data_IF_390237827738
#
_entry.id   IF_390237827738
#
_cell.length_a   1.000
_cell.length_b   1.000
_cell.length_c   1.000
_cell.angle_alpha   90.00
_cell.angle_beta   90.00
_cell.angle_gamma   90.00
#
_symmetry.space_group_name_H-M   'P 1'
#
loop_
_entity.id
_entity.type
_entity.pdbx_description
1 polymer ?
#
# COMPACT_ATOMS: atom_id res chain seq x y z
N UNK A 1 -1.53 1.05 21.67
CA UNK A 1 -0.49 1.33 20.90
C UNK A 1 0.85 2.39 21.68
N UNK A 2 2.51 2.28 21.28
CA UNK A 2 3.04 2.83 21.56
C UNK A 2 3.53 3.35 20.92
N UNK A 3 4.16 4.96 20.78
CA UNK A 3 4.75 5.50 19.85
C UNK A 3 6.30 5.87 20.19
N UNK A 4 7.25 5.37 19.44
CA UNK A 4 8.87 6.02 20.08
C UNK A 4 9.27 6.87 18.41
N UNK A 5 9.86 7.74 18.85
CA UNK A 5 10.46 9.06 17.65
C UNK A 5 11.17 8.97 18.38
N UNK A 6 12.89 8.19 17.50
CA UNK A 6 14.40 7.90 17.80
C UNK A 6 14.67 9.20 16.40
N UNK A 7 15.48 10.05 16.86
CA UNK A 7 15.99 11.19 15.87
C UNK A 7 16.95 11.39 16.41
N UNK A 8 17.82 12.45 15.98
CA UNK A 8 18.94 13.54 16.67
C UNK A 8 20.51 12.61 16.50
N UNK A 9 21.22 13.28 17.52
CA UNK A 9 22.36 13.00 17.65
C UNK A 9 22.40 11.80 18.44
N UNK A 10 23.55 10.97 18.39
CA UNK A 10 23.25 9.55 19.83
C UNK A 10 23.88 10.20 21.13
N UNK A 11 22.70 10.43 21.98
CA UNK A 11 22.85 10.49 23.69
C UNK A 11 22.28 9.16 24.45
N UNK A 12 22.38 9.13 25.31
CA UNK A 12 21.86 8.11 26.26
C UNK A 12 20.82 8.09 26.51
N UNK A 13 19.63 8.79 25.75
CA UNK A 13 17.98 8.97 26.23
C UNK A 13 17.70 8.12 24.53
N UNK A 14 18.47 8.16 23.19
CA UNK A 14 18.66 7.63 21.89
C UNK A 14 19.45 6.17 22.42
N UNK A 15 19.75 6.13 23.04
CA UNK A 15 20.44 4.62 23.32
C UNK A 15 19.31 3.32 24.22
N UNK A 16 18.75 4.16 25.51
CA UNK A 16 17.68 3.88 26.22
C UNK A 16 16.16 3.58 25.28
N UNK A 17 16.27 4.52 24.51
CA UNK A 17 15.23 4.21 23.37
C UNK A 17 15.55 3.03 22.36
N UNK A 18 16.46 2.50 21.66
CA UNK A 18 16.88 1.78 21.00
C UNK A 18 16.89 0.45 21.95
N UNK A 19 17.09 0.15 23.06
CA UNK A 19 17.80 -0.68 24.18
C UNK A 19 15.65 -1.25 24.01
N UNK A 20 15.15 -0.11 24.38
CA UNK A 20 13.57 -0.40 24.50
C UNK A 20 12.90 -0.84 23.29
N UNK A 21 13.46 -0.25 22.50
CA UNK A 21 12.97 -1.17 21.09
C UNK A 21 13.34 -2.55 20.73
N UNK A 22 14.27 -2.57 20.64
CA UNK A 22 15.29 -4.14 20.68
C UNK A 22 14.24 -4.98 21.48
N UNK A 23 14.11 -4.63 22.91
CA UNK A 23 13.29 -5.21 23.88
C UNK A 23 11.89 -5.91 23.15
N UNK A 24 11.50 -4.68 22.82
CA UNK A 24 9.90 -5.24 21.95
C UNK A 24 10.08 -5.67 20.89
N UNK A 25 10.79 -5.52 19.99
CA UNK A 25 11.14 -6.78 18.91
C UNK A 25 11.34 -8.01 19.72
N UNK A 26 12.13 -8.27 20.44
CA UNK A 26 12.46 -9.54 21.26
C UNK A 26 11.09 -10.14 21.62
N UNK A 27 10.52 -8.89 22.51
CA UNK A 27 9.10 -9.82 23.08
C UNK A 27 8.03 -10.68 22.40
N UNK A 28 8.56 -10.41 20.73
CA UNK A 28 7.58 -10.69 19.40
C UNK A 28 5.99 -9.86 19.29
N UNK A 29 6.50 -8.53 19.61
CA UNK A 29 5.51 -7.25 19.32
C UNK A 29 5.26 -7.03 17.74
N UNK A 30 3.78 -6.48 17.58
CA UNK A 30 3.99 -5.81 16.40
C UNK A 30 4.11 -4.61 15.75
N UNK A 31 5.83 -4.64 15.64
CA UNK A 31 6.56 -3.35 15.26
C UNK A 31 6.37 -2.79 13.74
N UNK A 32 6.08 -1.34 13.68
CA UNK A 32 5.88 -1.08 12.25
C UNK A 32 7.04 0.27 12.84
N UNK A 33 8.02 0.34 11.53
CA UNK A 33 9.12 0.82 11.59
C UNK A 33 8.96 1.83 10.56
N UNK A 34 9.43 3.21 10.61
CA UNK A 34 9.37 4.43 9.89
C UNK A 34 11.02 4.89 9.49
N UNK A 35 11.37 4.34 8.70
CA UNK A 35 12.82 4.63 8.16
C UNK A 35 13.25 6.34 7.75
N UNK A 36 14.00 6.84 8.34
CA UNK A 36 13.84 7.95 7.79
C UNK A 36 15.40 8.74 7.51
N UNK A 37 15.51 9.62 7.17
CA UNK A 37 16.99 10.46 7.05
C UNK A 37 16.73 11.92 7.31
N UNK A 38 17.42 12.85 7.96
CA UNK A 38 17.27 14.46 7.88
C UNK A 38 17.36 14.82 6.97
N UNK A 39 17.04 15.85 6.42
CA UNK A 39 16.84 16.50 5.07
C UNK A 39 16.31 15.67 4.07
N UNK A 40 15.92 14.69 4.07
CA UNK A 40 14.82 13.82 3.13
C UNK A 40 13.91 14.64 2.87
N UNK A 41 13.59 15.17 1.80
CA UNK A 41 12.32 16.08 1.10
C UNK A 41 11.15 15.29 1.26
N UNK A 42 10.75 13.87 0.57
CA UNK A 42 10.09 12.66 0.28
C UNK A 42 9.54 12.41 2.01
N UNK A 43 10.81 12.34 2.88
CA UNK A 43 10.74 11.36 4.09
C UNK A 43 9.57 12.54 5.21
N UNK A 44 10.02 14.23 4.77
CA UNK A 44 9.46 14.89 5.64
C UNK A 44 7.35 14.78 5.12
N UNK A 45 7.29 15.24 3.79
CA UNK A 45 5.82 14.60 3.15
C UNK A 45 5.62 13.53 3.99
N UNK A 46 5.98 12.36 4.50
CA UNK A 46 6.00 11.18 4.54
C UNK A 46 5.88 10.93 5.93
N UNK A 47 6.14 11.94 7.35
CA UNK A 47 6.70 11.91 8.71
C UNK A 47 4.69 12.81 9.14
N UNK A 48 4.36 13.14 8.36
CA UNK A 48 3.00 14.43 8.66
C UNK A 48 2.02 13.38 8.89
N UNK A 49 2.19 12.11 7.67
CA UNK A 49 0.53 11.28 7.64
C UNK A 49 0.92 10.50 8.93
N UNK A 50 2.64 9.72 8.77
CA UNK A 50 2.50 8.94 10.21
C UNK A 50 2.43 8.89 11.63
N UNK A 51 2.49 10.66 11.74
CA UNK A 51 1.95 11.03 13.30
C UNK A 51 0.45 10.65 13.56
N UNK A 52 0.04 11.25 12.27
CA UNK A 52 -1.29 11.22 12.12
C UNK A 52 -2.31 10.01 12.18
N UNK A 53 -1.47 8.54 12.49
CA UNK A 53 -1.81 7.10 11.95
C UNK A 53 -3.10 7.40 13.14
N UNK A 54 -2.68 7.64 14.45
CA UNK A 54 -3.18 7.87 15.57
C UNK A 54 -5.31 7.97 15.41
N UNK A 55 -5.61 8.94 14.48
CA UNK A 55 -6.60 9.64 14.20
C UNK A 55 -7.87 8.81 13.38
N UNK A 56 -7.28 7.76 12.69
CA UNK A 56 -7.46 6.82 11.61
C UNK A 56 -7.92 5.34 12.32
N UNK A 57 -6.91 5.92 13.27
CA UNK A 57 -6.95 3.52 14.17
C UNK A 57 -8.07 3.78 15.39
N UNK A 58 -9.12 2.60 14.94
CA UNK A 58 -9.74 2.40 16.08
C UNK A 58 -9.20 2.11 17.10
N UNK A 59 -9.89 2.73 18.41
CA UNK A 59 -9.44 3.02 19.91
C UNK A 59 -9.01 1.24 20.61
N UNK A 60 -9.54 0.24 19.89
CA UNK A 60 -9.26 -1.07 20.13
C UNK A 60 -7.48 -1.31 20.20
N UNK A 61 -7.12 -0.50 18.87
CA UNK A 61 -5.46 -0.65 18.56
C UNK A 61 -4.68 0.49 19.06
N UNK A 62 -5.74 1.19 19.38
CA UNK A 62 -4.86 1.84 20.07
C UNK A 62 -4.19 2.36 21.54
N UNK A 63 -5.28 1.73 22.10
CA UNK A 63 -4.91 1.20 23.58
C UNK A 63 -4.08 -0.29 23.84
N UNK A 64 -4.05 -1.16 22.44
CA UNK A 64 -3.66 -2.28 22.71
C UNK A 64 -2.10 -1.93 22.87
N UNK A 65 -1.04 -2.88 23.65
CA UNK A 65 0.36 -2.94 24.29
C UNK A 65 1.30 -3.50 23.44
N UNK A 66 0.35 -4.18 22.36
CA UNK A 66 1.36 -4.90 21.44
C UNK A 66 1.41 -4.63 19.92
N UNK A 67 1.38 -3.55 20.19
CA UNK A 67 1.37 -2.63 18.68
C UNK A 67 2.61 -1.20 18.88
N UNK A 68 3.78 -1.34 18.46
CA UNK A 68 4.58 -0.79 18.37
C UNK A 68 4.60 0.25 17.48
N UNK A 69 4.79 1.62 17.53
CA UNK A 69 4.94 2.65 15.96
C UNK A 69 6.23 2.78 16.19
N UNK A 70 7.01 3.17 15.57
CA UNK A 70 8.74 3.67 15.80
C UNK A 70 9.02 4.20 14.92
N UNK A 71 9.54 5.59 15.09
CA UNK A 71 10.14 6.51 13.68
C UNK A 71 12.12 6.09 14.00
N UNK A 72 12.81 5.70 13.42
CA UNK A 72 14.33 5.78 13.34
C UNK A 72 14.96 6.34 12.46
N UNK A 73 15.95 7.77 12.45
CA UNK A 73 16.88 7.56 11.77
C UNK A 73 17.95 6.70 10.84
N UNK A 74 18.33 7.05 10.15
CA UNK A 74 19.26 5.72 9.66
C UNK A 74 20.43 5.79 10.45
N UNK A 75 20.91 6.84 11.30
CA UNK A 75 21.97 6.05 11.85
C UNK A 75 21.99 5.30 13.38
N UNK A 76 20.82 5.26 13.77
CA UNK A 76 20.15 4.00 14.60
C UNK A 76 19.77 2.83 14.30
N UNK A 77 19.62 2.66 12.54
CA UNK A 77 19.54 1.24 12.26
C UNK A 77 20.35 0.13 12.06
N UNK A 78 21.41 -0.15 12.26
CA UNK A 78 22.34 -0.87 12.52
C UNK A 78 22.18 -0.95 13.56
N UNK A 79 21.88 -0.27 15.06
CA UNK A 79 22.07 -0.93 16.54
C UNK A 79 20.40 -1.59 16.67
N UNK A 80 19.79 -1.73 15.56
CA UNK A 80 18.42 -2.63 15.74
C UNK A 80 18.80 -4.05 15.33
N UNK A 81 18.01 -5.43 16.64
CA UNK A 81 18.26 -6.12 16.21
C UNK A 81 17.04 -6.54 15.15
N UNK A 82 17.38 -7.50 14.72
CA UNK A 82 16.38 -8.35 13.75
C UNK A 82 15.79 -7.31 12.71
N UNK A 83 16.04 -6.61 13.05
CA UNK A 83 15.50 -5.40 11.60
C UNK A 83 15.50 -5.54 10.35
N UNK A 84 16.28 -6.53 9.73
CA UNK A 84 16.47 -7.10 8.66
C UNK A 84 17.60 -6.36 7.70
N UNK A 85 17.49 -6.09 6.37
CA UNK A 85 18.57 -5.47 5.20
C UNK A 85 18.37 -4.08 5.37
N UNK A 86 19.74 -3.72 5.54
CA UNK A 86 19.67 -2.36 5.43
C UNK A 86 18.51 -1.46 4.08
N UNK A 87 17.82 -0.49 4.10
CA UNK A 87 16.94 -0.04 3.03
C UNK A 87 17.68 0.91 1.95
N UNK A 88 17.50 0.38 1.23
CA UNK A 88 18.63 1.07 -0.43
C UNK A 88 18.05 2.65 -0.50
N UNK A 89 16.71 2.62 -0.09
CA UNK A 89 16.30 4.13 -0.06
C UNK A 89 15.48 5.09 1.01
N UNK A 90 15.24 6.09 1.29
CA UNK A 90 14.62 6.59 2.39
C UNK A 90 13.25 7.43 1.87
N UNK A 91 12.14 7.25 1.95
CA UNK A 91 12.25 6.92 3.20
C UNK A 91 11.59 5.22 3.03
N UNK A 92 11.97 4.37 4.08
CA UNK A 92 11.53 3.13 4.02
C UNK A 92 10.64 2.59 5.35
N UNK A 93 9.52 2.13 4.79
CA UNK A 93 8.25 1.76 5.92
C UNK A 93 8.73 0.07 6.27
N UNK A 94 8.72 -0.49 6.98
CA UNK A 94 9.30 -1.80 7.18
C UNK A 94 8.69 -2.31 8.61
N UNK A 95 7.01 -3.45 8.53
CA UNK A 95 6.82 -3.88 9.53
C UNK A 95 7.61 -4.88 9.92
N UNK A 96 7.87 -5.34 11.47
CA UNK A 96 8.54 -6.84 12.36
C UNK A 96 7.67 -7.18 12.69
N UNK A 97 7.76 -8.68 12.94
CA UNK A 97 7.11 -9.41 13.62
C UNK A 97 8.12 -10.36 14.28
N UNK A 98 7.66 -11.56 15.05
CA UNK A 98 8.65 -12.63 15.79
C UNK A 98 9.96 -13.48 14.82
N UNK A 99 9.20 -13.84 13.71
CA UNK A 99 10.01 -14.21 12.35
C UNK A 99 10.48 -13.41 11.32
N UNK A 100 8.84 -12.45 10.45
CA UNK A 100 9.34 -12.46 9.56
C UNK A 100 8.71 -10.33 9.72
N UNK A 101 9.81 -10.28 8.60
CA UNK A 101 9.99 -8.39 8.32
C UNK A 101 9.09 -8.23 6.79
N UNK A 102 8.13 -7.29 6.67
CA UNK A 102 8.05 -6.81 5.48
C UNK A 102 8.16 -5.59 5.14
N UNK A 103 8.30 -5.12 3.88
CA UNK A 103 7.90 -3.64 3.59
C UNK A 103 6.78 -3.37 3.25
N UNK A 104 5.97 -1.88 3.64
CA UNK A 104 4.63 -1.69 3.29
C UNK A 104 4.28 -1.97 1.68
N UNK A 105 5.17 -1.25 0.84
CA UNK A 105 5.59 -1.81 -0.57
C UNK A 105 4.93 -2.85 -0.85
N UNK A 106 5.28 -4.05 -0.17
CA UNK A 106 4.86 -5.08 -0.43
C UNK A 106 3.53 -5.63 -0.35
N UNK A 107 3.02 -4.93 1.10
CA UNK A 107 1.83 -5.23 1.44
C UNK A 107 0.79 -5.45 0.49
N UNK A 108 -0.45 -6.59 0.83
CA UNK A 108 -1.30 -6.95 -0.09
C UNK A 108 -2.34 -5.31 0.36
N UNK A 109 -2.39 -4.59 -0.22
CA UNK A 109 -3.65 -3.60 0.44
C UNK A 109 -4.23 -2.92 -1.01
N UNK A 110 -5.58 -2.46 -1.14
CA UNK A 110 -5.89 -2.10 -2.31
C UNK A 110 -4.93 -1.02 -2.92
N UNK A 111 -4.85 0.04 -1.76
CA UNK A 111 -4.50 1.24 -2.32
C UNK A 111 -3.60 1.26 -0.99
N UNK A 112 -2.08 1.13 -2.01
CA UNK A 112 -1.13 1.81 -1.47
C UNK A 112 -0.40 3.73 -1.96
N UNK A 113 -0.98 4.25 -1.00
CA UNK A 113 -1.10 6.02 -0.64
C UNK A 113 0.09 6.32 1.03
N UNK A 114 0.74 6.89 0.56
CA UNK A 114 2.02 7.54 1.65
C UNK A 114 0.78 8.41 2.83
N UNK A 115 -0.46 7.78 2.49
CA UNK A 115 -1.41 8.72 3.92
C UNK A 115 -1.94 8.04 5.20
N UNK A 116 -2.20 9.13 6.12
CA UNK A 116 -2.42 8.39 7.30
C UNK A 116 -3.61 7.39 7.30
N UNK A 117 -4.45 7.67 6.63
CA UNK A 117 -5.17 6.30 6.24
C UNK A 117 -4.71 5.00 5.84
N UNK A 118 -4.06 4.95 4.90
CA UNK A 118 -3.59 3.65 4.16
C UNK A 118 -2.29 3.11 5.31
N UNK A 119 -1.67 3.51 5.90
CA UNK A 119 -0.84 3.14 7.27
C UNK A 119 -2.07 2.28 8.68
N UNK A 120 -2.66 3.08 8.56
CA UNK A 120 -3.92 2.89 9.55
C UNK A 120 -4.44 1.11 8.97
N UNK A 121 -4.87 1.19 8.00
CA UNK A 121 -5.60 0.17 6.97
C UNK A 121 -4.53 -1.17 7.36
N UNK A 122 -3.27 -0.83 7.43
CA UNK A 122 -1.86 -1.54 7.00
C UNK A 122 -1.72 -2.38 8.49
N UNK A 123 -1.80 -1.41 9.46
CA UNK A 123 -1.71 -2.28 10.58
C UNK A 123 -2.88 -2.68 10.99
N UNK A 124 -4.03 -2.23 11.03
CA UNK A 124 -5.30 -3.44 11.18
C UNK A 124 -5.21 -4.72 10.31
N UNK A 125 -4.46 -4.35 9.30
CA UNK A 125 -4.81 -5.85 8.29
C UNK A 125 -3.69 -6.74 8.56
N UNK A 126 -2.12 -6.21 9.38
CA UNK A 126 -0.98 -6.80 10.23
C UNK A 126 -1.78 -7.58 11.70
N UNK A 127 -1.91 -6.51 12.26
CA UNK A 127 -2.84 -6.96 13.82
C UNK A 127 -3.86 -7.75 13.53
N UNK A 128 -4.98 -7.43 13.10
CA UNK A 128 -6.12 -8.96 12.41
C UNK A 128 -5.97 -9.69 12.06
N UNK A 129 -4.62 -10.34 11.88
CA UNK A 129 -4.42 -11.89 11.31
C UNK A 129 -4.23 -12.96 12.31
N UNK A 130 -5.22 -12.60 13.56
CA UNK A 130 -5.59 -13.92 14.48
C UNK A 130 -7.03 -13.80 13.96
N UNK A 131 -7.70 -14.21 12.67
CA UNK A 131 -8.76 -14.91 13.13
C UNK A 131 -9.56 -14.21 10.88
N UNK A 132 -9.33 -14.52 9.95
CA UNK A 132 -10.36 -15.05 8.29
C UNK A 132 -10.05 -14.58 7.32
N UNK A 133 -9.51 -15.27 6.30
CA UNK A 133 -9.32 -15.03 5.39
C UNK A 133 -10.64 -14.00 4.64
N UNK A 134 -10.80 -12.64 4.91
CA UNK A 134 -12.15 -12.46 3.98
C UNK A 134 -11.31 -12.02 2.45
N UNK A 135 -11.80 -13.65 2.00
CA UNK A 135 -11.32 -13.65 0.19
C UNK A 135 -13.15 -12.91 -0.14
N UNK A 136 -13.27 -11.78 -0.65
CA UNK A 136 -14.48 -11.01 -1.58
C UNK A 136 -14.03 -12.14 -2.65
N UNK A 137 -14.59 -12.90 -2.43
CA UNK A 137 -15.25 -14.04 -3.61
C UNK A 137 -16.53 -13.45 -3.87
N UNK A 138 -17.46 -12.70 -4.04
CA UNK A 138 -18.61 -12.23 -4.54
C UNK A 138 -18.83 -12.83 -6.12
N UNK A 139 -18.44 -14.48 -6.60
CA UNK A 139 -18.81 -14.84 -7.42
C UNK A 139 -20.26 -15.46 -7.50
N UNK A 140 -21.52 -14.58 -7.38
CA UNK A 140 -22.71 -15.15 -7.37
C UNK A 140 -23.00 -16.20 -7.84
N UNK A 141 -23.16 -17.24 -7.72
CA UNK A 141 -23.74 -18.48 -8.76
C UNK A 141 -25.19 -17.73 -8.48
N UNK A 142 -26.22 -18.02 -9.42
CA UNK A 142 -27.65 -17.97 -9.19
C UNK A 142 -28.48 -18.95 -9.35
N UNK A 143 -29.05 -19.25 -8.30
CA UNK A 143 -30.18 -20.70 -7.74
C UNK A 143 -31.25 -20.32 -9.24
N UNK A 144 -31.15 -21.59 -9.70
CA UNK A 144 -32.07 -21.82 -10.76
C UNK A 144 -33.43 -22.34 -9.62
N UNK A 145 -34.32 -21.15 -10.68
CA UNK A 145 -35.42 -21.54 -9.97
C UNK A 145 -36.43 -22.05 -11.38
N UNK A 146 -36.64 -23.22 -11.19
CA UNK A 146 -37.49 -23.92 -12.42
C UNK A 146 -38.64 -23.07 -11.85
N UNK A 147 -39.59 -22.59 -12.64
CA UNK A 147 -40.62 -22.14 -12.70
C UNK A 147 -40.86 -22.13 -14.12
N UNK A 148 -41.50 -23.27 -14.88
CA UNK A 148 -42.44 -22.86 -15.92
C UNK A 148 -42.32 -22.18 -17.31
N UNK A 149 -41.84 -22.86 -18.38
CA UNK A 149 -42.33 -22.10 -19.51
C UNK A 149 -43.65 -21.57 -19.61
N UNK A 150 -44.45 -20.15 -19.37
CA UNK A 150 -45.61 -19.80 -19.94
C UNK A 150 -45.21 -18.26 -21.12
N UNK A 151 -45.13 -19.36 -22.29
CA UNK A 151 -44.72 -18.05 -23.51
C UNK A 151 -45.45 -16.88 -23.06
N UNK A 152 -44.80 -15.80 -23.29
CA UNK A 152 -45.20 -14.26 -23.30
C UNK A 152 -44.48 -14.09 -24.43
N UNK A 153 -45.26 -13.56 -25.74
CA UNK A 153 -44.44 -13.16 -27.20
C UNK A 153 -43.68 -11.99 -26.20
N UNK A 154 -42.73 -11.06 -25.71
CA UNK A 154 -42.44 -9.92 -26.12
C UNK A 154 -41.78 -9.01 -27.15
N UNK A 155 -42.46 -8.75 -27.99
CA UNK A 155 -41.73 -7.81 -29.29
C UNK A 155 -40.61 -7.64 -29.16
N UNK A 156 -39.30 -7.63 -29.44
CA UNK A 156 -37.93 -7.07 -29.93
C UNK A 156 -38.34 -5.85 -30.60
N UNK A 157 -38.59 -4.88 -29.32
CA UNK A 157 -37.75 -3.15 -29.90
C UNK A 157 -36.42 -3.21 -30.00
N UNK A 158 -35.92 -3.16 -31.30
CA UNK A 158 -34.55 -2.87 -31.53
C UNK A 158 -34.57 -1.32 -30.65
N UNK A 159 -33.41 -1.17 -30.18
CA UNK A 159 -33.31 0.63 -30.23
C UNK A 159 -32.14 0.63 -28.82
N UNK A 160 -30.74 0.87 -28.69
CA UNK A 160 -29.91 0.85 -27.76
C UNK A 160 -28.77 0.28 -27.71
N UNK A 161 -27.80 1.08 -28.49
CA UNK A 161 -26.42 0.71 -29.19
C UNK A 161 -26.19 1.84 -27.66
N UNK A 162 -25.58 0.60 -26.27
CA UNK A 162 -25.05 1.28 -25.42
C UNK A 162 -23.25 1.54 -25.71
N UNK A 163 -23.32 2.77 -25.90
CA UNK A 163 -21.63 3.16 -26.24
C UNK A 163 -20.72 2.68 -25.27
N UNK A 164 -20.03 1.32 -25.42
CA UNK A 164 -18.96 0.53 -24.65
C UNK A 164 -17.74 1.96 -24.91
N UNK A 165 -17.67 3.13 -24.04
CA UNK A 165 -16.02 4.33 -24.07
C UNK A 165 -15.07 2.85 -23.36
N UNK A 166 -14.90 2.34 -24.41
CA UNK A 166 -13.60 1.61 -24.49
C UNK A 166 -12.66 2.81 -23.21
N UNK A 167 -12.38 2.39 -21.98
CA UNK A 167 -11.46 2.98 -21.24
C UNK A 167 -9.89 2.33 -21.58
N UNK A 168 -9.65 2.99 -22.52
CA UNK A 168 -8.26 3.10 -22.75
C UNK A 168 -7.47 3.31 -21.35
N UNK A 169 -6.18 2.77 -20.87
CA UNK A 169 -5.66 3.28 -19.76
C UNK A 169 -5.37 4.53 -19.55
N UNK A 170 -4.34 4.67 -19.10
CA UNK A 170 -3.60 6.60 -18.57
C UNK A 170 -3.86 7.55 -19.59
N UNK A 171 -4.02 6.97 -20.97
CA UNK A 171 -3.76 7.75 -21.64
C UNK A 171 -5.93 7.78 -22.80
N UNK A 172 -5.89 8.76 -22.74
CA UNK A 172 -7.24 8.87 -23.81
C UNK A 172 -7.10 8.53 -25.11
N UNK A 173 -8.04 7.80 -26.21
CA UNK A 173 -7.96 7.38 -27.21
C UNK A 173 -7.82 8.34 -28.34
N UNK A 174 -8.73 10.10 -27.99
CA UNK A 174 -7.92 11.27 -28.79
C UNK A 174 -6.53 11.27 -28.31
N UNK A 175 -6.37 11.05 -27.46
CA UNK A 175 -4.75 11.32 -27.25
C UNK A 175 -3.55 9.95 -27.69
N UNK A 176 -3.63 8.80 -28.28
CA UNK A 176 -3.51 7.79 -28.58
C UNK A 176 -3.10 8.09 -30.33
N UNK A 177 -4.42 8.64 -30.74
CA UNK A 177 -4.53 8.47 -31.75
C UNK A 177 -3.38 9.71 -32.77
N UNK A 178 -2.86 10.44 -32.07
CA UNK A 178 -2.82 12.04 -32.44
C UNK A 178 -0.98 12.02 -31.90
N UNK A 179 -0.96 10.96 -31.47
CA UNK A 179 1.05 10.69 -31.52
C UNK A 179 1.07 10.77 -33.09
N UNK A 180 2.12 11.40 -33.42
CA UNK A 180 3.06 11.09 -34.47
C UNK A 180 4.31 9.88 -34.48
N UNK A 181 4.36 9.05 -34.51
CA UNK A 181 5.10 7.87 -34.96
C UNK A 181 5.93 8.13 -35.77
N UNK A 182 6.44 9.32 -36.56
CA UNK A 182 7.23 9.72 -37.17
C UNK A 182 8.19 10.63 -36.57
N UNK A 183 7.74 11.61 -35.35
CA UNK A 183 8.47 12.17 -34.81
C UNK A 183 7.96 12.21 -33.33
N UNK A 184 8.30 10.84 -32.66
CA UNK A 184 7.63 10.66 -31.33
C UNK A 184 8.36 11.84 -30.22
N UNK A 185 7.54 12.73 -29.56
CA UNK A 185 8.14 13.78 -28.21
C UNK A 185 8.64 13.61 -27.00
N UNK A 186 9.11 12.27 -27.30
CA UNK A 186 9.64 11.77 -26.07
C UNK A 186 9.67 10.16 -25.87
N UNK A 187 10.13 9.67 -24.51
CA UNK A 187 10.49 7.95 -23.98
C UNK A 187 8.82 7.36 -24.28
N UNK A 188 7.79 7.65 -23.67
CA UNK A 188 6.50 7.49 -23.99
C UNK A 188 6.17 7.09 -24.79
N UNK A 189 5.63 8.52 -26.12
CA UNK A 189 5.70 7.78 -27.36
C UNK A 189 6.55 7.30 -28.51
N UNK A 190 7.98 6.91 -27.90
CA UNK A 190 8.28 6.18 -28.53
C UNK A 190 8.11 4.26 -28.41
N UNK A 191 8.21 4.60 -27.03
CA UNK A 191 7.27 2.78 -26.42
C UNK A 191 6.25 2.59 -27.66
N UNK A 192 5.26 3.59 -27.11
CA UNK A 192 3.75 3.55 -27.76
C UNK A 192 4.05 2.69 -29.04
N UNK A 193 4.52 3.72 -30.23
CA UNK A 193 5.18 3.87 -31.73
C UNK A 193 6.05 2.37 -31.64
N UNK A 194 6.76 1.68 -31.08
CA UNK A 194 7.22 0.65 -30.97
C UNK A 194 6.28 -0.62 -31.07
N UNK A 195 5.51 -0.68 -29.70
CA UNK A 195 4.49 -1.29 -29.53
C UNK A 195 2.91 -1.57 -30.59
N UNK A 196 3.27 -0.40 -31.77
CA UNK A 196 2.17 -0.39 -32.65
C UNK A 196 2.58 -1.13 -34.20
N UNK A 197 3.96 -1.38 -33.87
CA UNK A 197 4.51 -1.52 -34.97
C UNK A 197 4.89 -3.26 -35.01
N UNK A 198 4.85 -3.80 -33.88
CA UNK A 198 4.74 -5.34 -33.65
C UNK A 198 3.79 -5.89 -33.66
N UNK A 199 2.43 -5.05 -33.80
CA UNK A 199 1.08 -5.07 -33.69
C UNK A 199 0.68 -5.45 -35.42
N UNK A 200 1.41 -5.12 -36.07
CA UNK A 200 1.31 -4.80 -37.67
C UNK A 200 1.80 -6.28 -38.50
N UNK A 201 2.93 -6.63 -38.23
CA UNK A 201 3.63 -7.62 -38.15
C UNK A 201 2.87 -9.19 -37.41
#
# INVERSE_FOLDING_TARGET
>A
MQTLVIEGPMNEMAEKKIKKLNNEIDSGKHIFLFLFMVGCGPCNSTKEPWLKIKTYLKEEHTKNPNIVVAMVDKDFYPKLTRAGKEPIGFPTLRYISANDAEEYEDAKLDVRDRSAKSFADWIELKVGKKGVMKGVMKGGKMPGHTISCKKAVFKRRAGGRRNRTRRGGKWSLKYKRSIDCKRPKGFSQKQHCKSKKNRKN
#
